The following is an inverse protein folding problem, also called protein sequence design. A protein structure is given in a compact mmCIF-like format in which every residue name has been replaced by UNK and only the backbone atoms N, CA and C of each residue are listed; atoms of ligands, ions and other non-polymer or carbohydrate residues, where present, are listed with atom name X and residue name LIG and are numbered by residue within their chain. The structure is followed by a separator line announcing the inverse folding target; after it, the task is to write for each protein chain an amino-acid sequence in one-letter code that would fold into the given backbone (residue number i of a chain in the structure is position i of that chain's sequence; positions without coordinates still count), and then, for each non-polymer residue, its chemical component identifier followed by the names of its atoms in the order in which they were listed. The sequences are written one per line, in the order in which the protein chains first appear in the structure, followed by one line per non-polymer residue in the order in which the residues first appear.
data_IF_106272246808
#
_entry.id   IF_106272246808
#
_cell.length_a   1.000
_cell.length_b   1.000
_cell.length_c   1.000
_cell.angle_alpha   90.00
_cell.angle_beta   90.00
_cell.angle_gamma   90.00
#
_symmetry.space_group_name_H-M   'P 1'
#
loop_
_entity.id
_entity.type
_entity.pdbx_description
1 polymer ?
#
# COMPACT_ATOMS: atom_id res chain seq x y z
N UNK A 1 34.19 -1.16 -10.78
CA UNK A 1 33.30 -2.14 -10.03
C UNK A 1 32.85 -1.44 -8.86
N UNK A 2 31.42 -1.05 -9.11
CA UNK A 2 30.00 -0.84 -7.98
C UNK A 2 29.98 -1.83 -7.25
N UNK A 3 30.17 -1.34 -6.14
CA UNK A 3 30.34 -2.37 -4.71
C UNK A 3 28.46 -3.17 -4.47
N UNK A 4 28.41 -4.34 -4.53
CA UNK A 4 26.73 -4.67 -4.29
C UNK A 4 26.15 -3.40 -3.39
N UNK A 5 26.87 -3.16 -2.52
CA UNK A 5 25.79 -2.28 -1.60
C UNK A 5 25.43 -1.25 -1.69
N UNK A 6 26.16 -0.23 -2.98
CA UNK A 6 26.44 0.76 -3.90
C UNK A 6 25.38 0.43 -4.81
N UNK A 7 25.24 -1.19 -5.46
CA UNK A 7 24.40 -0.94 -6.50
C UNK A 7 22.38 -1.26 -6.17
N UNK A 8 22.86 -1.93 -4.59
CA UNK A 8 21.20 -1.75 -4.60
C UNK A 8 21.04 -0.75 -3.86
N UNK A 9 21.66 0.20 -3.50
CA UNK A 9 21.10 1.83 -2.52
C UNK A 9 20.80 2.56 -4.01
N UNK A 10 21.28 2.25 -5.16
CA UNK A 10 20.93 2.87 -6.66
C UNK A 10 20.31 2.46 -7.15
N UNK A 11 19.65 0.99 -7.15
CA UNK A 11 18.32 0.32 -7.52
C UNK A 11 17.33 0.60 -6.93
N UNK A 12 17.55 0.53 -5.21
CA UNK A 12 16.42 1.27 -4.75
C UNK A 12 15.96 2.80 -5.36
N UNK A 13 16.76 3.46 -5.36
CA UNK A 13 16.47 5.08 -5.59
C UNK A 13 15.74 4.75 -6.75
N UNK A 14 16.09 3.92 -7.58
CA UNK A 14 15.80 3.79 -8.90
C UNK A 14 14.11 3.66 -8.84
N UNK A 15 13.66 2.34 -7.95
CA UNK A 15 12.93 1.85 -7.79
C UNK A 15 11.67 3.14 -7.57
N UNK A 16 12.31 3.93 -6.65
CA UNK A 16 11.37 4.93 -5.77
C UNK A 16 10.83 6.23 -6.89
N UNK A 17 12.07 6.79 -8.16
CA UNK A 17 11.53 7.52 -8.49
C UNK A 17 11.31 6.92 -10.22
N UNK A 18 11.97 5.98 -10.94
CA UNK A 18 11.96 5.53 -12.18
C UNK A 18 10.24 5.96 -12.82
N UNK A 19 10.43 6.08 -14.31
CA UNK A 19 8.88 6.18 -14.62
C UNK A 19 8.44 5.03 -15.08
N UNK A 20 6.97 5.05 -15.14
CA UNK A 20 5.99 3.45 -14.94
C UNK A 20 4.97 3.85 -16.29
N UNK A 21 4.43 2.71 -16.38
CA UNK A 21 3.45 3.12 -17.62
C UNK A 21 2.22 2.30 -17.27
N UNK A 22 1.14 2.72 -16.29
CA UNK A 22 1.18 4.27 -16.10
C UNK A 22 1.69 4.86 -14.92
N UNK A 23 2.18 6.23 -15.29
CA UNK A 23 3.30 6.88 -14.41
C UNK A 23 2.68 6.34 -12.65
N UNK A 24 3.55 6.01 -11.90
CA UNK A 24 3.45 6.17 -10.44
C UNK A 24 3.72 7.28 -9.81
N UNK A 25 2.49 7.53 -8.94
CA UNK A 25 3.04 8.56 -7.70
C UNK A 25 3.98 8.41 -7.02
N UNK A 26 5.06 9.35 -6.70
CA UNK A 26 5.84 9.50 -5.53
C UNK A 26 5.22 9.10 -4.31
N UNK A 27 6.38 8.23 -3.73
CA UNK A 27 6.36 7.87 -2.40
C UNK A 27 6.18 9.66 -1.26
N UNK A 28 5.48 9.45 -0.12
CA UNK A 28 5.67 10.46 0.52
C UNK A 28 7.45 10.52 1.43
N UNK A 29 8.05 11.82 1.07
CA UNK A 29 9.95 12.10 1.22
C UNK A 29 10.01 11.29 2.34
N UNK A 30 9.05 11.61 3.61
CA UNK A 30 9.44 10.61 4.91
C UNK A 30 9.44 9.22 4.47
N UNK A 31 8.60 8.78 4.07
CA UNK A 31 8.45 7.34 3.84
C UNK A 31 9.61 6.35 2.52
N UNK A 32 9.88 7.74 1.39
CA UNK A 32 10.83 7.04 0.81
C UNK A 32 12.52 7.06 1.24
N UNK A 33 12.60 8.64 2.62
CA UNK A 33 13.66 8.47 3.03
C UNK A 33 13.98 7.07 4.21
N UNK A 34 13.05 6.92 5.07
CA UNK A 34 12.78 5.67 5.83
C UNK A 34 13.05 4.06 4.72
N UNK A 35 12.55 3.98 3.87
CA UNK A 35 12.76 2.88 3.24
C UNK A 35 14.82 2.52 2.80
N UNK A 36 15.14 3.59 2.38
CA UNK A 36 16.39 3.83 1.88
C UNK A 36 17.26 3.65 3.07
N UNK A 37 16.96 4.63 4.16
CA UNK A 37 17.36 4.11 5.83
C UNK A 37 17.61 2.84 5.86
N UNK A 38 16.52 2.11 6.27
CA UNK A 38 16.38 0.34 6.66
C UNK A 38 16.91 -0.25 5.56
N UNK A 39 17.37 -0.01 4.32
CA UNK A 39 17.92 -1.15 3.60
C UNK A 39 17.03 -1.38 2.43
N UNK A 40 15.57 -1.08 2.54
CA UNK A 40 14.66 -1.94 1.66
C UNK A 40 15.04 -2.54 0.32
N UNK A 41 14.89 -3.48 -0.17
CA UNK A 41 15.14 -3.96 -1.20
C UNK A 41 14.66 -3.96 -2.55
N UNK A 42 15.04 -3.24 -3.44
CA UNK A 42 14.92 -2.19 -4.60
C UNK A 42 13.47 -2.89 -4.98
N UNK A 43 13.09 -4.33 -5.22
CA UNK A 43 11.74 -4.85 -5.49
C UNK A 43 10.67 -4.47 -4.22
N UNK A 44 11.39 -4.54 -2.76
CA UNK A 44 9.98 -4.40 -2.19
C UNK A 44 9.53 -2.70 -2.61
N UNK A 45 10.62 -1.64 -2.38
CA UNK A 45 10.55 -0.61 -2.57
C UNK A 45 9.50 -0.34 -3.92
N UNK A 46 9.78 -0.84 -4.99
CA UNK A 46 8.80 -0.85 -6.23
C UNK A 46 7.49 -1.37 -5.90
N UNK A 47 7.26 -2.38 -4.92
CA UNK A 47 5.91 -2.73 -4.90
C UNK A 47 5.36 -1.58 -3.82
N UNK A 48 5.60 -1.34 -2.75
CA UNK A 48 5.42 -0.11 -1.41
C UNK A 48 5.05 1.16 -2.48
N UNK A 49 5.46 1.74 -3.71
CA UNK A 49 5.32 2.46 -4.39
C UNK A 49 4.31 1.96 -4.88
N UNK A 50 3.99 1.01 -5.73
CA UNK A 50 2.71 0.76 -6.15
C UNK A 50 1.72 0.69 -5.51
N UNK A 51 1.54 0.50 -4.33
CA UNK A 51 0.70 -0.09 -3.79
C UNK A 51 0.75 1.46 -2.71
N UNK A 52 1.24 2.43 -2.76
CA UNK A 52 1.11 3.67 -2.48
C UNK A 52 0.10 4.34 -3.09
N UNK A 53 0.76 4.38 -4.76
CA UNK A 53 -0.26 4.68 -6.18
C UNK A 53 -1.17 4.04 -6.49
N UNK A 54 -1.88 3.24 -5.67
CA UNK A 54 -3.48 2.68 -5.87
C UNK A 54 -4.16 2.99 -4.34
N UNK A 55 -3.40 3.27 -3.20
CA UNK A 55 -4.11 4.05 -2.23
C UNK A 55 -4.48 5.19 -2.42
N UNK A 56 -3.52 6.31 -3.36
CA UNK A 56 -3.97 7.58 -3.94
C UNK A 56 -5.07 7.76 -4.87
N UNK A 57 -5.21 6.42 -5.83
CA UNK A 57 -6.21 6.36 -6.78
C UNK A 57 -7.51 6.23 -5.28
N UNK A 58 -7.60 5.11 -4.69
CA UNK A 58 -8.72 5.01 -4.16
C UNK A 58 -9.02 6.40 -3.30
N UNK A 59 -8.06 7.02 -2.77
CA UNK A 59 -8.34 8.49 -1.47
C UNK A 59 -9.03 9.37 -2.53
N UNK A 60 -8.09 9.65 -3.90
CA UNK A 60 -9.29 10.76 -4.72
C UNK A 60 -10.36 10.38 -5.26
N UNK A 61 -10.54 8.87 -5.67
CA UNK A 61 -11.87 8.65 -5.48
C UNK A 61 -12.79 8.86 -4.91
N UNK A 62 -12.74 8.40 -3.28
CA UNK A 62 -13.33 8.84 -2.24
C UNK A 62 -13.62 10.13 -2.27
N UNK A 63 -12.70 11.22 -2.27
CA UNK A 63 -12.92 12.31 -2.07
C UNK A 63 -13.72 13.22 -2.97
N UNK A 64 -13.27 12.07 -4.53
CA UNK A 64 -14.77 12.72 -5.73
C UNK A 64 -16.30 12.26 -5.58
N UNK A 65 -16.51 11.30 -4.68
CA UNK A 65 -17.57 10.32 -4.73
C UNK A 65 -18.13 10.34 -3.35
N UNK A 66 -17.52 10.49 -2.41
CA UNK A 66 -17.78 10.42 -0.82
C UNK A 66 -17.05 11.57 0.17
N UNK A 67 -17.34 12.97 -0.33
CA UNK A 67 -16.55 14.18 0.08
C UNK A 67 -17.09 14.07 1.96
N UNK A 68 -17.95 13.85 2.36
CA UNK A 68 -18.29 13.19 3.46
C UNK A 68 -17.40 12.46 4.29
N UNK A 69 -17.21 11.53 3.84
CA UNK A 69 -16.42 10.32 4.36
C UNK A 69 -14.99 10.93 5.14
N UNK A 70 -14.78 10.86 6.36
CA UNK A 70 -13.66 11.20 6.99
C UNK A 70 -12.70 9.82 6.60
N UNK A 71 -11.67 10.73 5.87
CA UNK A 71 -10.46 9.74 5.15
C UNK A 71 -9.13 10.68 5.78
N UNK A 72 -7.94 10.31 6.75
CA UNK A 72 -7.06 11.00 6.72
C UNK A 72 -6.15 10.28 5.22
N UNK A 73 -6.09 10.94 4.48
CA UNK A 73 -5.33 11.00 3.09
C UNK A 73 -3.75 10.77 3.76
N UNK A 74 -3.20 11.70 4.66
CA UNK A 74 -1.49 11.58 4.91
C UNK A 74 -1.37 10.10 5.34
N UNK A 75 -2.09 9.48 6.37
CA UNK A 75 -1.72 8.52 7.28
C UNK A 75 -2.20 7.78 5.79
N UNK A 76 -3.46 6.92 5.37
CA UNK A 76 -3.66 5.63 4.18
C UNK A 76 -2.31 6.26 3.17
N UNK A 77 -2.29 6.91 2.59
CA UNK A 77 -0.37 7.11 1.55
C UNK A 77 0.79 6.29 2.41
N UNK A 78 0.66 6.78 3.33
CA UNK A 78 1.85 6.68 4.54
C UNK A 78 2.04 5.19 4.96
N UNK A 79 0.70 4.93 5.25
CA UNK A 79 0.69 3.34 5.63
C UNK A 79 0.87 2.50 4.33
N UNK A 80 -0.24 2.88 3.23
CA UNK A 80 0.39 2.01 1.80
C UNK A 80 1.86 1.87 1.34
N UNK A 81 2.93 3.34 1.58
CA UNK A 81 4.10 2.85 1.18
C UNK A 81 4.79 2.24 2.36
N UNK A 82 4.24 1.54 3.67
CA UNK A 82 5.50 1.44 4.50
C UNK A 82 4.36 0.22 5.29
N UNK A 83 3.54 -0.02 4.69
CA UNK A 83 2.76 -1.36 5.39
C UNK A 83 3.60 -2.80 5.72
N UNK A 84 4.37 -3.24 4.74
CA UNK A 84 5.14 -4.20 4.64
C UNK A 84 6.77 -4.13 4.65
N UNK A 85 6.76 -2.84 5.20
CA UNK A 85 8.10 -2.51 6.16
C UNK A 85 8.94 -3.67 6.50
N UNK A 86 8.32 -4.39 7.69
CA UNK A 86 8.94 -5.74 8.02
C UNK A 86 9.55 -6.64 7.33
N UNK A 87 8.90 -7.06 6.18
CA UNK A 87 10.07 -7.62 5.11
C UNK A 87 11.24 -7.52 4.66
N UNK A 88 12.07 -6.29 5.15
CA UNK A 88 13.19 -5.81 5.52
C UNK A 88 14.12 -6.99 6.17
N UNK A 89 13.43 -7.51 7.24
CA UNK A 89 13.62 -8.17 8.17
C UNK A 89 13.28 -9.80 8.35
N UNK A 90 12.34 -9.84 7.30
CA UNK A 90 11.81 -11.22 6.73
C UNK A 90 12.02 -11.04 4.98
N UNK A 91 12.55 -10.88 4.64
CA UNK A 91 12.75 -11.22 3.50
C UNK A 91 11.94 -12.27 2.27
N UNK A 92 12.34 -13.38 3.24
CA UNK A 92 11.74 -14.78 2.69
C UNK A 92 9.84 -14.29 2.34
N UNK A 93 9.45 -13.63 3.17
CA UNK A 93 7.78 -13.62 3.06
C UNK A 93 7.47 -12.55 2.05
N UNK A 94 8.15 -11.79 0.92
CA UNK A 94 8.07 -11.11 -0.42
C UNK A 94 7.61 -12.57 -1.25
N UNK A 95 7.79 -13.81 -1.08
CA UNK A 95 7.42 -14.54 -2.15
C UNK A 95 7.15 -15.74 -1.30
N UNK A 96 7.41 -15.94 -0.52
CA UNK A 96 6.86 -17.43 0.27
C UNK A 96 5.34 -16.44 1.54
N UNK A 97 4.45 -17.41 2.11
CA UNK A 97 3.52 -16.93 2.50
C UNK A 97 4.03 -16.99 4.15
N UNK A 98 3.72 -15.67 4.81
CA UNK A 98 4.36 -15.19 6.44
C UNK A 98 3.58 -14.22 6.76
N UNK A 99 3.58 -13.69 8.26
CA UNK A 99 3.24 -12.75 8.62
C UNK A 99 4.02 -12.31 10.01
N UNK A 100 5.67 -12.61 9.75
CA UNK A 100 6.06 -12.32 10.69
C UNK A 100 6.44 -10.31 10.58
N UNK A 101 6.89 -9.88 9.33
CA UNK A 101 6.60 -9.08 8.86
C UNK A 101 5.97 -7.84 9.53
N UNK A 102 4.60 -8.74 9.61
CA UNK A 102 3.53 -7.81 10.52
C UNK A 102 4.37 -6.85 11.76
N UNK A 103 4.34 -7.20 12.71
CA UNK A 103 4.78 -7.01 13.74
C UNK A 103 6.54 -6.15 13.46
N UNK A 104 7.33 -7.29 13.18
CA UNK A 104 8.51 -6.60 12.72
C UNK A 104 8.41 -5.40 12.13
N UNK A 105 7.35 -5.02 11.21
CA UNK A 105 7.27 -3.99 10.84
C UNK A 105 6.63 -2.44 11.57
N UNK A 106 5.39 -3.32 12.42
CA UNK A 106 5.47 -2.16 13.47
C UNK A 106 6.13 -1.54 14.22
N UNK A 107 7.68 -2.41 14.92
CA UNK A 107 8.46 -2.54 16.02
C UNK A 107 9.60 -1.78 15.00
N UNK A 108 9.49 -2.22 13.83
CA UNK A 108 10.43 -0.91 12.86
C UNK A 108 10.41 0.43 13.09
N UNK A 109 8.83 0.67 12.65
CA UNK A 109 8.68 1.58 12.37
C UNK A 109 8.61 3.32 13.48
N UNK A 110 8.35 1.98 14.80
CA UNK A 110 8.32 2.53 15.95
C UNK A 110 10.04 3.31 16.54
N UNK A 111 10.70 2.33 16.23
CA UNK A 111 12.21 2.20 16.41
C UNK A 111 12.62 3.34 16.01
N UNK A 112 12.12 3.70 14.30
CA UNK A 112 12.11 5.04 13.42
C UNK A 112 12.04 6.42 13.99
N UNK A 113 11.11 6.37 15.11
CA UNK A 113 10.09 7.42 15.56
C UNK A 113 8.75 7.52 14.92
N UNK A 114 8.62 6.89 14.37
CA UNK A 114 6.91 7.10 13.39
C UNK A 114 6.32 6.43 14.57
N UNK A 115 5.07 7.05 15.29
CA UNK A 115 3.66 7.19 15.93
C UNK A 115 3.20 5.97 15.47
N UNK A 116 2.41 5.12 16.69
CA UNK A 116 1.31 4.32 16.81
C UNK A 116 0.70 4.22 15.77
N UNK A 117 0.11 5.77 15.44
CA UNK A 117 -1.58 5.53 14.64
C UNK A 117 -0.59 5.56 13.18
N UNK A 118 0.53 5.53 13.21
CA UNK A 118 0.80 5.24 11.68
C UNK A 118 1.25 3.78 11.07
N UNK A 119 2.27 3.65 12.66
CA UNK A 119 2.57 2.19 12.09
C UNK A 119 1.45 1.37 12.40
N UNK A 120 0.39 1.27 12.93
CA UNK A 120 -0.99 0.19 13.19
C UNK A 120 -0.69 -0.78 11.59
N UNK A 121 -0.60 -0.25 10.45
CA UNK A 121 -1.02 -0.21 9.16
C UNK A 121 -0.19 -1.10 8.98
N UNK A 122 1.10 -1.49 9.27
CA UNK A 122 1.90 -3.06 9.71
C UNK A 122 0.92 -4.46 9.73
N UNK A 123 0.22 -3.95 10.94
CA UNK A 123 -0.63 -4.74 11.72
C UNK A 123 -1.89 -5.18 10.78
N UNK A 124 -2.34 -4.16 10.58
CA UNK A 124 -3.91 -3.79 10.38
C UNK A 124 -4.72 -4.28 8.45
N UNK A 125 -3.19 -4.23 7.86
CA UNK A 125 -3.71 -4.44 6.46
C UNK A 125 -3.79 -6.06 6.14
N UNK A 126 -3.43 -7.07 6.62
CA UNK A 126 -3.76 -8.17 6.62
C UNK A 126 -5.19 -8.73 7.33
N UNK A 127 -5.38 -8.21 8.13
CA UNK A 127 -6.40 -8.43 9.09
C UNK A 127 -7.75 -7.37 9.33
N UNK A 128 -8.93 -7.53 9.10
CA UNK A 128 -10.01 -6.59 9.28
C UNK A 128 -11.46 -7.06 9.32
N UNK A 129 -12.18 -6.36 10.16
CA UNK A 129 -13.42 -6.67 11.16
C UNK A 129 -14.87 -5.46 10.03
N UNK A 130 -15.58 -5.95 11.36
CA UNK A 130 -16.65 -5.16 10.84
C UNK A 130 -16.45 -3.29 12.14
N UNK A 131 -15.23 -3.78 12.83
CA UNK A 131 -14.45 -2.72 13.69
C UNK A 131 -13.37 -2.15 13.04
N UNK A 132 -13.09 -2.30 11.92
CA UNK A 132 -11.40 -1.71 11.51
C UNK A 132 -12.81 -0.30 10.64
N UNK A 133 -10.96 0.71 10.84
CA UNK A 133 -11.41 2.16 10.38
C UNK A 133 -11.42 2.20 8.99
N UNK A 134 -11.75 2.89 8.55
CA UNK A 134 -12.26 2.99 6.94
C UNK A 134 -10.78 3.56 6.23
N UNK A 135 -9.76 4.17 6.67
CA UNK A 135 -8.14 4.14 6.47
C UNK A 135 -7.38 3.13 6.17
N UNK A 136 -7.34 2.11 7.90
CA UNK A 136 -7.23 0.61 7.30
C UNK A 136 -8.26 0.02 6.64
N UNK A 137 -8.64 -0.23 6.15
CA UNK A 137 -9.50 -0.86 4.79
C UNK A 137 -8.96 -0.48 3.57
N UNK A 138 -9.18 0.91 3.12
CA UNK A 138 -8.48 1.12 2.03
C UNK A 138 -6.52 1.25 1.77
N UNK A 139 -5.70 0.48 2.85
CA UNK A 139 -4.86 0.13 3.20
C UNK A 139 -4.57 -1.43 2.71
N UNK A 140 -5.72 -1.76 2.61
CA UNK A 140 -5.68 -3.19 3.07
C UNK A 140 -6.33 -3.10 1.00
N UNK A 141 -7.16 -2.91 1.57
CA UNK A 141 -7.61 -3.27 -0.54
C UNK A 141 -6.39 -2.46 -1.39
N UNK A 142 -6.00 -1.25 -1.48
CA UNK A 142 -4.72 -0.59 -2.08
C UNK A 142 -3.66 -2.29 -2.47
N UNK A 143 -3.51 -3.05 -0.96
CA UNK A 143 -2.63 -4.18 -0.89
C UNK A 143 -3.14 -5.29 -1.74
N UNK A 144 -4.31 -5.54 -1.72
CA UNK A 144 -5.14 -6.26 -2.63
C UNK A 144 -4.99 -5.66 -4.17
N UNK A 145 -5.96 -4.95 -4.43
CA UNK A 145 -6.23 -4.67 -5.66
C UNK A 145 -4.83 -4.25 -6.58
N UNK A 146 -3.94 -4.11 -6.34
CA UNK A 146 -2.93 -3.69 -7.08
C UNK A 146 -2.28 -4.74 -7.81
N UNK A 147 -2.37 -6.13 -7.55
CA UNK A 147 -2.32 -6.96 -8.25
C UNK A 147 -3.41 -7.66 -9.12
N UNK A 148 -4.74 -7.15 -9.27
CA UNK A 148 -6.13 -7.21 -9.57
C UNK A 148 -6.54 -8.65 -8.54
N UNK A 149 -6.40 -8.46 -7.65
CA UNK A 149 -6.88 -9.59 -6.74
C UNK A 149 -8.42 -8.82 -5.99
N UNK A 150 -9.17 -9.36 -6.13
CA UNK A 150 -10.52 -9.18 -5.55
C UNK A 150 -10.90 -10.03 -4.29
N UNK A 151 -11.27 -9.01 -3.31
CA UNK A 151 -11.59 -9.82 -1.67
C UNK A 151 -13.17 -9.27 -1.29
N UNK A 152 -14.13 -9.81 -1.52
CA UNK A 152 -15.30 -9.68 -1.55
C UNK A 152 -15.39 -9.26 -0.11
N UNK A 153 -15.46 -10.09 0.88
CA UNK A 153 -15.41 -9.65 2.39
C UNK A 153 -15.06 -8.11 2.92
N UNK A 154 -13.52 -7.95 2.44
CA UNK A 154 -13.21 -6.89 2.31
C UNK A 154 -13.75 -5.20 1.95
N UNK A 155 -14.21 -6.03 0.91
CA UNK A 155 -15.18 -4.51 -0.22
C UNK A 155 -16.38 -4.89 0.36
N UNK A 156 -17.03 -5.31 0.93
CA UNK A 156 -18.07 -5.53 1.49
C UNK A 156 -17.94 -4.10 2.66
N UNK A 157 -16.67 -4.62 3.32
CA UNK A 157 -16.53 -3.70 4.49
C UNK A 157 -16.33 -2.15 4.28
N UNK A 158 -16.08 -2.16 3.09
CA UNK A 158 -15.78 -0.99 2.50
C UNK A 158 -17.15 -0.14 2.56
N UNK A 159 -18.02 -0.76 1.43
CA UNK A 159 -18.96 -0.38 1.14
C UNK A 159 -20.04 -0.07 2.82
N UNK A 160 -20.00 -1.08 3.58
CA UNK A 160 -20.58 -0.79 4.56
C UNK A 160 -20.37 0.45 5.19
N UNK A 161 -18.97 0.79 5.51
CA UNK A 161 -18.37 1.98 5.75
C UNK A 161 -19.07 2.95 5.36
N UNK A 162 -18.70 3.24 4.44
CA UNK A 162 -18.97 4.21 3.22
C UNK A 162 -20.87 4.73 3.59
N UNK A 163 -21.76 3.62 3.49
CA UNK A 163 -23.05 3.88 3.76
C UNK A 163 -23.41 4.19 4.97
N UNK A 164 -22.89 3.85 6.14
CA UNK A 164 -22.92 4.26 6.83
C UNK A 164 -22.78 5.51 7.52
N UNK A 165 -21.23 5.90 7.01
CA UNK A 165 -20.89 7.89 6.76
C UNK A 165 -21.44 8.51 5.66
N UNK A 166 -21.49 8.33 5.05
CA UNK A 166 -22.16 9.36 3.86
C UNK A 166 -23.83 9.08 3.77
N UNK A 167 -24.60 8.25 4.36
CA UNK A 167 -26.03 7.90 3.42
C UNK A 167 -26.56 7.39 2.95
N UNK A 168 -25.76 6.95 2.35
CA UNK A 168 -25.86 6.52 0.34
C UNK A 168 -26.69 4.91 0.79
N UNK A 169 -27.53 4.58 -0.59
CA UNK A 169 -27.56 3.28 -0.74
C UNK A 169 -27.15 2.29 -1.26
N UNK A 170 -26.78 1.38 -0.54
CA UNK A 170 -26.02 0.42 -0.23
C UNK A 170 -25.45 -0.51 -1.91
N UNK A 171 -26.34 -0.69 -3.01
CA UNK A 171 -26.00 -0.78 -3.61
C UNK A 171 -25.30 0.14 -5.08
N UNK A 172 -25.90 1.54 -4.44
CA UNK A 172 -24.95 2.40 -5.58
C UNK A 172 -23.45 2.49 -5.02
N UNK A 173 -23.23 2.46 -3.93
CA UNK A 173 -22.10 2.14 -3.12
C UNK A 173 -21.13 0.89 -3.92
N UNK A 174 -21.33 0.12 -3.56
CA UNK A 174 -21.36 -1.33 -4.38
C UNK A 174 -20.62 -1.27 -5.79
N UNK A 175 -21.52 -0.86 -6.31
CA UNK A 175 -21.68 -0.35 -7.90
C UNK A 175 -20.75 0.78 -8.50
N UNK A 176 -20.06 1.86 -7.69
CA UNK A 176 -19.28 2.49 -7.35
C UNK A 176 -18.35 2.27 -7.25
N UNK A 177 -17.93 0.87 -6.06
CA UNK A 177 -16.59 0.99 -5.94
C UNK A 177 -16.22 -0.68 -6.57
N UNK A 178 -17.26 -1.39 -7.38
CA UNK A 178 -17.03 -2.15 -7.98
C UNK A 178 -16.07 -1.57 -9.43
N UNK A 179 -16.39 -0.65 -10.08
CA UNK A 179 -16.51 0.30 -11.05
C UNK A 179 -15.02 0.54 -10.84
N UNK A 180 -14.72 1.33 -9.93
CA UNK A 180 -13.32 2.26 -9.07
C UNK A 180 -12.33 0.60 -9.53
N UNK A 181 -12.72 -0.43 -8.53
CA UNK A 181 -11.69 -1.54 -8.24
C UNK A 181 -11.66 -2.12 -9.48
N UNK A 182 -12.33 -2.52 -10.58
CA UNK A 182 -11.73 -2.77 -11.62
C UNK A 182 -11.14 -1.79 -12.93
N UNK A 183 -11.52 -0.96 -12.79
CA UNK A 183 -11.02 0.42 -13.38
C UNK A 183 -9.29 0.57 -12.82
N UNK A 184 -8.92 0.06 -11.72
CA UNK A 184 -7.76 -0.03 -10.74
C UNK A 184 -7.37 -1.40 -11.45
N UNK A 185 -7.95 -2.87 -11.53
CA UNK A 185 -7.23 -3.54 -11.38
C UNK A 185 -6.70 -3.88 -13.19
N UNK A 186 -7.38 -3.65 -14.03
CA UNK A 186 -7.22 -3.01 -15.40
C UNK A 186 -5.58 -3.09 -15.80
N UNK A 187 -4.74 -2.02 -14.84
CA UNK A 187 -3.18 -2.02 -15.06
C UNK A 187 -2.58 -3.21 -14.19
N UNK A 188 -2.95 -4.04 -12.94
CA UNK A 188 -2.52 -4.75 -12.83
C UNK A 188 -1.01 -5.35 -13.37
N UNK A 189 -1.40 -5.69 -14.43
CA UNK A 189 -0.45 -6.39 -15.38
C UNK A 189 1.12 -5.35 -15.64
N UNK A 190 0.63 -3.87 -15.56
CA UNK A 190 1.74 -3.18 -15.49
C UNK A 190 2.61 -3.14 -14.58
N UNK A 191 2.02 -2.84 -13.17
CA UNK A 191 2.62 -2.87 -12.11
C UNK A 191 3.16 -4.40 -11.78
N UNK A 192 2.82 -5.60 -11.68
CA UNK A 192 3.26 -6.66 -11.81
C UNK A 192 4.78 -6.74 -12.73
N UNK A 193 4.77 -6.00 -14.06
CA UNK A 193 5.79 -5.54 -14.71
C UNK A 193 6.89 -4.76 -14.24
N UNK A 194 6.13 -3.65 -13.39
CA UNK A 194 7.10 -2.30 -12.93
C UNK A 194 7.60 -3.18 -11.81
N UNK A 195 7.15 -4.35 -11.16
CA UNK A 195 8.31 -4.94 -10.15
C UNK A 195 8.85 -5.68 -10.43
N UNK A 196 8.29 -6.21 -11.15
CA UNK A 196 9.28 -7.38 -11.92
C UNK A 196 11.05 -7.14 -12.53
N UNK A 197 10.58 -5.77 -12.79
CA UNK A 197 12.06 -5.02 -13.06
C UNK A 197 13.65 -5.21 -11.86
N UNK A 198 12.85 -5.01 -10.94
CA UNK A 198 13.77 -4.41 -9.59
C UNK A 198 14.53 -6.01 -8.60
N UNK A 199 15.91 -6.21 -8.07
CA UNK A 199 15.56 -7.31 -7.71
C UNK A 199 15.58 -7.52 -6.26
N UNK A 200 15.28 -8.63 -6.25
CA UNK A 200 14.91 -9.01 -4.66
C UNK A 200 15.76 -9.13 -3.57
N UNK A 201 17.21 -9.15 -3.64
CA UNK A 201 18.29 -8.80 -2.79
C UNK A 201 18.95 -7.79 -2.60
N UNK A 202 19.45 -7.35 -1.67
CA UNK A 202 20.10 -6.17 -1.26
C UNK A 202 21.95 -6.73 -0.90
#
# INVERSE_FOLDING_TARGET
MIDRRDWNTLSLGLALVDQADPPLRFLPVDAATLLVRVGTSPRLGAILRVVHDVAGQLVDWLRTHYMSAPVDRAAVLFGAATYDIGKVMHPEELFAPGSAHEEAGYQLLLAEGVGTDLARFCRTHATWDEDTALDDLLVSLADKVWTGQRVPALEQLVVRRLVAMCEAEPWEVFLALNDELTRIAAYAGQRLAFQAGYPVNA
#
